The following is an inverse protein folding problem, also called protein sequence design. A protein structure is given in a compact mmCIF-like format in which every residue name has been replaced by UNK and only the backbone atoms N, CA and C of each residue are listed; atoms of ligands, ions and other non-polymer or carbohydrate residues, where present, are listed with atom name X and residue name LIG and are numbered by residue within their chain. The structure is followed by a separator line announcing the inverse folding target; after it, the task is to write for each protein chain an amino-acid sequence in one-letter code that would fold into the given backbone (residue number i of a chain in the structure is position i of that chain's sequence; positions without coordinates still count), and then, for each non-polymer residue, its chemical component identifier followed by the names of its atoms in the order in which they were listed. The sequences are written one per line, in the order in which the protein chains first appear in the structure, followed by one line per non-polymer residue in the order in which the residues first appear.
data_IF_419502150838
#
_entry.id   IF_419502150838
#
_cell.length_a   1.000
_cell.length_b   1.000
_cell.length_c   1.000
_cell.angle_alpha   90.00
_cell.angle_beta   90.00
_cell.angle_gamma   90.00
#
_symmetry.space_group_name_H-M   'P 1'
#
loop_
_entity.id
_entity.type
_entity.pdbx_description
1 polymer ?
#
# COMPACT_ATOMS: atom_id res chain seq x y z
N UNK A 1 4.55 0.10 -12.97
CA UNK A 1 3.24 1.03 -12.51
C UNK A 1 4.13 1.88 -11.20
N UNK A 2 3.93 3.28 -11.26
CA UNK A 2 4.66 3.87 -9.83
C UNK A 2 3.88 2.68 -8.54
N UNK A 3 2.95 2.59 -8.12
CA UNK A 3 2.91 1.89 -7.55
C UNK A 3 3.54 0.78 -6.96
N UNK A 4 4.24 -0.43 -7.80
CA UNK A 4 4.79 -1.44 -7.85
C UNK A 4 5.88 -1.18 -6.67
N UNK A 5 6.53 0.15 -7.11
CA UNK A 5 7.73 0.20 -5.96
C UNK A 5 7.55 0.84 -4.85
N UNK A 6 6.68 0.95 -4.32
CA UNK A 6 6.03 1.95 -3.45
C UNK A 6 5.38 0.25 -2.40
N UNK A 7 4.64 -0.28 -2.74
CA UNK A 7 4.58 -1.27 -2.64
C UNK A 7 5.36 -2.22 -2.33
N UNK A 8 6.51 -2.66 -3.52
CA UNK A 8 7.99 -3.28 -3.11
C UNK A 8 8.80 -2.83 -2.17
N UNK A 9 8.67 -1.60 -1.62
CA UNK A 9 9.58 -1.23 -0.37
C UNK A 9 8.48 -0.73 0.73
N UNK A 10 6.98 -1.81 0.39
CA UNK A 10 6.55 -1.49 2.06
C UNK A 10 5.97 0.00 2.67
N UNK A 11 5.98 0.48 1.63
CA UNK A 11 5.67 2.39 1.35
C UNK A 11 4.28 2.30 1.32
N UNK A 12 3.59 1.11 0.94
CA UNK A 12 1.98 1.39 0.31
C UNK A 12 1.38 -0.39 0.50
N UNK A 13 0.50 -0.20 1.08
CA UNK A 13 -0.08 -1.63 1.48
C UNK A 13 -1.51 -1.64 1.03
N UNK A 14 -2.64 -2.96 0.80
CA UNK A 14 -3.73 -2.79 0.71
C UNK A 14 -4.69 -3.87 2.10
N UNK A 15 -5.67 -3.04 2.46
CA UNK A 15 -6.89 -3.35 3.34
C UNK A 15 -7.60 -4.19 2.58
N UNK A 16 -7.74 -5.19 3.61
CA UNK A 16 -8.83 -6.48 2.83
C UNK A 16 -10.12 -6.28 2.01
N UNK A 17 -10.77 -5.29 2.01
CA UNK A 17 -11.47 -4.02 1.68
C UNK A 17 -10.96 -3.69 0.14
N UNK A 18 -9.73 -3.78 -0.01
CA UNK A 18 -9.36 -2.83 -1.15
C UNK A 18 -9.15 -1.74 -1.15
N UNK A 19 -9.04 -0.98 0.15
CA UNK A 19 -8.82 0.57 0.79
C UNK A 19 -7.18 0.53 0.81
N UNK A 20 -6.75 1.33 -0.15
CA UNK A 20 -5.28 1.53 0.39
C UNK A 20 -4.57 2.04 1.80
N UNK A 21 -3.88 1.81 1.84
CA UNK A 21 -3.21 1.79 3.20
C UNK A 21 -1.25 2.38 2.60
N UNK A 22 -1.34 3.62 3.22
CA UNK A 22 -0.26 4.33 2.96
C UNK A 22 0.74 4.47 4.20
N UNK A 23 1.71 4.80 4.11
CA UNK A 23 2.68 4.77 5.26
C UNK A 23 2.91 5.99 5.37
N UNK A 24 2.51 6.58 7.11
CA UNK A 24 3.03 8.01 7.23
C UNK A 24 4.06 8.29 6.80
N UNK A 25 5.08 7.64 6.74
CA UNK A 25 6.21 8.75 5.90
C UNK A 25 6.28 8.88 4.49
N UNK A 26 5.49 8.77 3.91
CA UNK A 26 4.90 9.25 2.60
C UNK A 26 4.39 10.51 2.81
N UNK A 27 4.83 11.52 2.35
CA UNK A 27 4.23 13.22 2.12
C UNK A 27 2.45 12.60 0.71
N UNK A 28 1.91 13.67 1.14
CA UNK A 28 0.75 13.85 0.38
C UNK A 28 1.07 14.33 -0.83
N UNK A 29 2.52 15.04 -0.87
CA UNK A 29 3.40 15.43 -2.02
C UNK A 29 3.80 14.38 -2.91
N UNK A 30 4.48 13.24 -2.59
CA UNK A 30 4.99 12.49 -2.70
C UNK A 30 3.98 11.54 -3.45
N UNK A 31 2.85 11.33 -3.18
CA UNK A 31 2.02 10.64 -3.76
C UNK A 31 1.06 11.39 -4.88
N UNK A 32 1.30 12.98 -4.84
CA UNK A 32 1.30 13.78 -5.91
C UNK A 32 1.75 13.35 -7.25
N UNK A 33 3.10 13.49 -7.00
CA UNK A 33 4.57 13.72 -7.79
C UNK A 33 4.21 11.86 -8.53
N UNK A 34 4.07 10.96 -7.85
CA UNK A 34 4.32 9.60 -8.25
C UNK A 34 2.78 9.40 -9.00
N UNK A 35 1.39 10.34 -9.16
CA UNK A 35 0.35 10.14 -9.95
C UNK A 35 -0.63 9.42 -8.63
N UNK A 36 -0.48 9.38 -7.58
CA UNK A 36 -0.92 8.28 -6.91
C UNK A 36 -2.12 9.08 -6.37
N UNK A 37 -3.64 8.42 -6.91
CA UNK A 37 -4.22 9.25 -5.64
C UNK A 37 -5.18 8.92 -4.32
N UNK A 38 -4.73 9.17 -2.96
CA UNK A 38 -4.70 8.54 -2.19
C UNK A 38 -6.85 7.75 -1.80
N UNK A 39 -7.37 8.52 -2.68
CA UNK A 39 -8.83 7.50 -3.19
C UNK A 39 -8.58 6.13 -3.72
N UNK A 40 -7.09 5.72 -4.42
CA UNK A 40 -7.46 4.55 -5.53
C UNK A 40 -7.87 3.37 -4.59
N UNK A 41 -8.98 2.51 -4.91
CA UNK A 41 -8.77 1.45 -3.87
C UNK A 41 -8.77 -0.10 -4.96
N UNK A 42 -8.91 -1.09 -4.72
CA UNK A 42 -8.08 -1.80 -5.23
C UNK A 42 -9.78 -2.72 -5.90
N UNK A 43 -10.04 -2.51 -7.13
CA UNK A 43 -11.76 -2.67 -8.01
C UNK A 43 -11.29 -4.10 -7.79
N UNK A 44 -10.06 -4.91 -7.51
CA UNK A 44 -10.83 -6.39 -7.52
C UNK A 44 -9.40 -6.88 -6.36
N UNK A 45 -9.77 -7.34 -5.01
CA UNK A 45 -9.00 -8.23 -3.98
C UNK A 45 -9.01 -9.62 -4.92
N UNK A 46 -8.39 -10.47 -5.21
CA UNK A 46 -8.52 -12.25 -4.88
C UNK A 46 -8.09 -12.28 -3.52
N UNK A 47 -9.46 -13.58 -3.28
CA UNK A 47 -9.05 -13.94 -1.81
C UNK A 47 -7.68 -14.87 -1.81
N UNK A 48 -7.11 -15.51 -2.76
CA UNK A 48 -5.63 -15.88 -3.09
C UNK A 48 -4.58 -14.94 -2.65
N UNK A 49 -4.95 -13.81 -2.75
CA UNK A 49 -4.02 -12.85 -2.64
C UNK A 49 -4.04 -11.99 -1.12
N UNK A 50 -4.86 -12.71 -0.38
CA UNK A 50 -5.69 -11.82 0.77
C UNK A 50 -4.13 -12.20 1.66
N UNK A 51 -3.88 -13.54 1.81
CA UNK A 51 -2.63 -14.18 2.48
C UNK A 51 -1.32 -13.71 2.48
N UNK A 52 -1.04 -13.12 1.09
CA UNK A 52 0.16 -12.47 0.66
C UNK A 52 0.34 -10.94 1.01
N UNK A 53 -1.36 -10.41 0.90
CA UNK A 53 -1.67 -8.68 1.68
C UNK A 53 -1.29 -9.09 3.14
N UNK A 54 -1.83 -9.98 3.88
CA UNK A 54 -1.80 -9.82 5.41
C UNK A 54 0.28 -10.04 5.72
N UNK A 55 0.68 -11.16 4.95
CA UNK A 55 2.06 -10.97 5.30
C UNK A 55 2.95 -9.47 4.92
N UNK A 56 2.39 -9.30 3.83
CA UNK A 56 2.72 -7.63 3.41
C UNK A 56 2.58 -6.69 4.28
N UNK A 57 1.50 -6.72 4.44
CA UNK A 57 0.08 -5.43 5.79
C UNK A 57 1.49 -5.80 6.91
N UNK A 58 1.71 -6.92 7.77
CA UNK A 58 2.83 -6.81 8.57
C UNK A 58 4.13 -6.77 8.57
N UNK A 59 5.07 -6.59 7.05
CA UNK A 59 6.18 -5.90 7.36
C UNK A 59 5.97 -4.26 7.00
N UNK A 60 4.84 -4.08 6.19
CA UNK A 60 4.51 -2.38 6.28
C UNK A 60 4.43 -2.02 7.74
N UNK A 61 3.70 -2.52 8.45
CA UNK A 61 3.96 -1.72 9.63
C UNK A 61 5.24 -2.31 10.59
N UNK A 62 5.57 -3.40 10.58
CA UNK A 62 7.07 -3.20 10.81
C UNK A 62 7.86 -2.27 10.64
N UNK A 63 7.75 -1.79 9.58
CA UNK A 63 8.76 -0.87 8.74
C UNK A 63 8.43 0.80 9.60
N UNK A 64 7.47 0.85 9.79
CA UNK A 64 6.54 1.97 10.35
C UNK A 64 7.10 2.30 11.97
N UNK A 65 7.29 0.85 12.30
CA UNK A 65 8.03 0.97 14.15
C UNK A 65 8.97 1.78 13.74
N UNK A 66 10.57 1.51 13.09
CA UNK A 66 11.54 1.66 13.28
C UNK A 66 11.76 3.23 13.39
#
# INVERSE_FOLDING_TARGET
MPFDALFDQFLLSFADDGTVLLSPQLELEELRLVGISTDAKLRFVRPQHLTFLAYHRQRFYERQRS
#
